data_IF_318085945401
#
_entry.id   IF_318085945401
#
_cell.length_a   1.000
_cell.length_b   1.000
_cell.length_c   1.000
_cell.angle_alpha   90.00
_cell.angle_beta   90.00
_cell.angle_gamma   90.00
#
_symmetry.space_group_name_H-M   'P 1'
#
loop_
_entity.id
_entity.type
_entity.pdbx_description
1 polymer ?
#
# COMPACT_ATOMS: atom_id res chain seq x y z
N UNK A 1 27.29 -17.73 -12.39
CA UNK A 1 25.86 -16.59 -12.31
C UNK A 1 25.13 -17.29 -13.34
N UNK A 2 23.72 -18.45 -12.85
CA UNK A 2 22.70 -17.96 -14.21
C UNK A 2 22.09 -17.27 -14.39
N UNK A 3 22.41 -16.97 -16.05
CA UNK A 3 21.98 -15.61 -16.49
C UNK A 3 20.37 -15.68 -16.53
N UNK A 4 19.95 -16.63 -16.12
CA UNK A 4 18.56 -16.46 -16.25
C UNK A 4 18.01 -16.13 -15.36
N UNK A 5 18.30 -16.68 -14.02
CA UNK A 5 18.04 -16.10 -12.72
C UNK A 5 18.68 -14.17 -12.43
N UNK A 6 19.30 -13.65 -13.04
CA UNK A 6 19.89 -12.57 -12.99
C UNK A 6 18.96 -11.64 -14.13
N UNK A 7 17.98 -12.21 -15.20
CA UNK A 7 17.24 -11.25 -15.91
C UNK A 7 15.90 -11.47 -14.96
N UNK A 8 15.57 -12.30 -14.56
CA UNK A 8 14.26 -12.56 -13.59
C UNK A 8 14.51 -11.73 -11.71
N UNK A 9 15.81 -11.81 -11.54
CA UNK A 9 16.01 -10.69 -10.35
C UNK A 9 15.51 -9.01 -10.73
N UNK A 10 16.64 -9.05 -12.10
CA UNK A 10 16.42 -7.70 -12.60
C UNK A 10 14.76 -7.61 -12.50
N UNK A 11 14.45 -7.86 -12.87
CA UNK A 11 12.78 -7.72 -13.98
C UNK A 11 12.18 -7.48 -12.08
N UNK A 12 12.16 -8.25 -11.04
CA UNK A 12 11.59 -8.32 -9.58
C UNK A 12 11.91 -6.66 -9.34
N UNK A 13 13.08 -6.38 -9.20
CA UNK A 13 13.61 -5.21 -8.37
C UNK A 13 13.26 -4.19 -9.28
N UNK A 14 12.99 -4.06 -10.42
CA UNK A 14 12.22 -3.26 -11.43
C UNK A 14 10.75 -2.77 -10.82
N UNK A 15 10.07 -3.88 -10.73
CA UNK A 15 8.54 -3.92 -10.45
C UNK A 15 8.73 -3.81 -8.83
N UNK A 16 9.14 -3.74 -7.85
CA UNK A 16 9.29 -3.48 -6.80
C UNK A 16 9.57 -1.97 -6.63
N UNK A 17 10.78 -1.25 -7.66
CA UNK A 17 10.46 -0.14 -7.60
C UNK A 17 10.29 0.89 -8.70
N UNK A 18 9.13 0.34 -9.43
CA UNK A 18 8.01 0.78 -10.10
C UNK A 18 7.27 1.97 -9.78
N UNK A 19 7.06 3.16 -10.46
CA UNK A 19 5.85 3.76 -10.61
C UNK A 19 4.66 3.28 -9.23
N UNK A 20 3.13 4.07 -9.91
CA UNK A 20 1.96 4.47 -8.52
C UNK A 20 1.18 3.06 -9.71
N UNK A 21 1.53 2.16 -10.30
CA UNK A 21 1.04 1.14 -11.45
C UNK A 21 2.05 0.00 -11.43
N UNK A 22 2.45 -0.73 -10.57
CA UNK A 22 3.17 -1.78 -10.32
C UNK A 22 2.47 -3.08 -11.97
N UNK A 23 1.82 -3.25 -11.49
CA UNK A 23 1.00 -3.84 -12.59
C UNK A 23 1.58 -3.54 -14.48
N UNK A 24 1.95 -2.22 -14.94
CA UNK A 24 2.11 -2.38 -15.87
C UNK A 24 3.88 -2.74 -15.80
N UNK A 25 4.82 -2.72 -15.13
CA UNK A 25 5.71 -2.79 -14.88
C UNK A 25 5.66 -4.55 -15.10
N UNK A 26 5.09 -5.22 -14.47
CA UNK A 26 4.69 -6.50 -14.75
C UNK A 26 4.52 -7.20 -16.00
N UNK A 27 3.85 -6.35 -16.59
CA UNK A 27 3.55 -7.11 -17.97
C UNK A 27 4.73 -6.56 -19.25
N UNK A 28 5.44 -5.43 -18.90
CA UNK A 28 6.38 -5.41 -19.31
C UNK A 28 7.58 -6.36 -18.92
N UNK A 29 7.60 -6.51 -17.84
CA UNK A 29 8.43 -7.36 -17.55
C UNK A 29 8.42 -8.75 -18.22
N UNK A 30 7.13 -9.32 -18.51
CA UNK A 30 6.67 -10.29 -18.70
C UNK A 30 6.75 -10.31 -20.55
N UNK A 31 6.88 -9.16 -20.89
CA UNK A 31 7.10 -9.04 -22.52
C UNK A 31 8.37 -8.98 -23.03
N UNK A 32 9.39 -8.14 -21.88
CA UNK A 32 10.85 -8.32 -22.11
C UNK A 32 11.41 -10.01 -22.02
N UNK A 33 10.79 -10.64 -21.12
CA UNK A 33 11.45 -11.79 -20.27
C UNK A 33 11.17 -12.78 -21.56
N UNK A 34 9.96 -12.74 -22.28
CA UNK A 34 9.27 -13.65 -23.22
C UNK A 34 9.07 -13.57 -25.14
N UNK A 35 9.23 -12.19 -24.68
CA UNK A 35 8.69 -11.83 -26.31
C UNK A 35 9.32 -10.69 -26.90
N UNK A 36 10.13 -9.57 -26.16
CA UNK A 36 10.90 -8.75 -26.91
C UNK A 36 11.72 -9.49 -27.60
N UNK A 37 12.29 -8.79 -29.09
CA UNK A 37 13.44 -9.25 -30.02
C UNK A 37 14.36 -9.37 -29.29
N UNK A 38 15.36 -8.00 -28.77
CA UNK A 38 15.87 -8.48 -27.56
C UNK A 38 16.61 -8.68 -26.56
N UNK A 39 15.45 -9.50 -26.17
CA UNK A 39 14.89 -9.89 -24.54
C UNK A 39 15.33 -11.63 -24.43
N UNK A 40 16.02 -11.98 -23.32
CA UNK A 40 16.03 -13.18 -22.98
C UNK A 40 15.64 -14.71 -23.72
N UNK A 41 14.01 -14.35 -24.42
CA UNK A 41 13.45 -15.10 -25.11
C UNK A 41 13.23 -16.26 -23.88
N UNK A 42 12.84 -16.11 -22.66
CA UNK A 42 12.98 -17.02 -21.86
C UNK A 42 11.41 -17.84 -21.59
N UNK A 43 11.20 -19.08 -21.43
CA UNK A 43 9.87 -20.29 -20.90
C UNK A 43 10.18 -19.87 -19.09
N UNK A 44 8.82 -19.01 -18.95
CA UNK A 44 8.63 -18.74 -17.41
C UNK A 44 7.75 -20.05 -17.19
N UNK A 45 7.97 -20.48 -15.75
CA UNK A 45 7.46 -21.39 -14.77
C UNK A 45 6.48 -20.65 -13.98
N UNK A 46 5.68 -21.53 -13.34
CA UNK A 46 4.64 -20.55 -12.96
C UNK A 46 5.05 -20.46 -11.33
N UNK A 47 6.38 -20.77 -11.20
CA UNK A 47 7.20 -19.98 -10.03
C UNK A 47 7.93 -19.00 -9.94
N UNK A 48 8.49 -18.83 -11.58
CA UNK A 48 8.97 -17.49 -11.93
C UNK A 48 7.83 -16.13 -12.21
N UNK A 49 7.00 -16.69 -12.53
CA UNK A 49 5.34 -15.78 -12.55
C UNK A 49 5.03 -14.87 -11.29
N UNK A 50 4.88 -16.18 -10.34
CA UNK A 50 4.50 -16.50 -8.91
C UNK A 50 5.85 -15.09 -8.37
N UNK A 51 7.44 -15.36 -8.62
CA UNK A 51 7.81 -14.15 -8.49
C UNK A 51 7.65 -12.76 -8.45
N UNK A 52 7.88 -12.61 -9.88
CA UNK A 52 7.23 -11.46 -10.79
C UNK A 52 5.53 -10.94 -9.86
N UNK A 53 4.77 -11.92 -9.72
CA UNK A 53 3.66 -11.28 -9.00
C UNK A 53 3.94 -10.60 -7.36
N UNK A 54 4.66 -11.43 -7.03
CA UNK A 54 4.76 -11.09 -5.67
C UNK A 54 5.46 -9.59 -5.45
N UNK A 55 6.31 -9.22 -6.40
CA UNK A 55 6.61 -7.89 -6.80
C UNK A 55 6.38 -7.03 -7.27
N UNK A 56 4.79 -7.23 -7.44
CA UNK A 56 3.64 -6.41 -7.52
C UNK A 56 3.16 -5.97 -6.43
N UNK A 57 2.75 -7.08 -5.41
CA UNK A 57 2.46 -6.86 -4.32
C UNK A 57 3.35 -6.29 -3.14
N UNK A 58 4.42 -6.53 -2.80
CA UNK A 58 5.13 -5.62 -2.31
C UNK A 58 5.74 -4.42 -2.66
N UNK A 59 5.23 -4.07 -4.18
CA UNK A 59 5.61 -2.56 -4.78
C UNK A 59 4.13 -2.01 -3.90
N UNK A 60 3.08 -2.48 -4.02
CA UNK A 60 2.21 -2.10 -3.49
C UNK A 60 1.31 -1.58 -2.02
N UNK A 61 1.98 -2.62 -1.37
CA UNK A 61 2.14 -2.92 0.05
C UNK A 61 3.26 -1.35 0.42
N UNK A 62 4.75 -1.53 -0.22
CA UNK A 62 5.39 0.02 -0.56
C UNK A 62 5.09 1.34 -0.03
N UNK A 63 3.83 1.25 -1.14
CA UNK A 63 3.54 2.61 -1.71
C UNK A 63 2.48 3.10 -0.73
N UNK A 64 1.50 1.79 -0.11
CA UNK A 64 0.75 2.48 0.70
C UNK A 64 0.95 2.98 2.29
N UNK A 65 1.90 1.93 2.83
CA UNK A 65 2.73 2.33 3.89
C UNK A 65 3.17 3.60 3.80
N UNK A 66 3.58 3.95 2.95
CA UNK A 66 4.23 5.37 2.34
C UNK A 66 3.72 6.47 2.50
N UNK A 67 2.26 6.37 2.31
CA UNK A 67 0.57 7.09 2.04
C UNK A 67 0.45 7.04 3.60
N UNK A 68 0.42 6.39 4.21
CA UNK A 68 0.00 6.16 5.95
C UNK A 68 1.25 6.37 6.53
N UNK A 69 2.56 6.64 6.50
CA UNK A 69 3.74 7.04 7.03
C UNK A 69 3.18 8.38 7.56
N UNK A 70 2.66 8.85 8.57
CA UNK A 70 2.40 10.36 9.59
C UNK A 70 4.24 11.07 9.06
N UNK A 71 5.13 10.68 9.66
CA UNK A 71 6.25 11.10 9.74
C UNK A 71 6.74 11.98 8.38
N UNK A 72 6.17 11.14 7.17
CA UNK A 72 6.53 11.84 5.71
C UNK A 72 5.59 13.14 5.42
N UNK A 73 4.77 13.46 6.32
CA UNK A 73 3.80 14.62 5.82
C UNK A 73 4.52 15.87 5.13
N UNK A 74 5.64 16.37 5.69
CA UNK A 74 6.98 17.26 5.24
C UNK A 74 7.55 17.19 4.25
N UNK A 75 7.66 15.71 3.24
CA UNK A 75 8.01 15.33 2.15
C UNK A 75 6.87 15.32 1.13
N UNK A 76 7.82 15.71 -0.03
CA UNK A 76 6.96 15.64 -1.13
C UNK A 76 6.96 14.33 -1.62
N UNK A 77 7.07 13.09 -1.50
CA UNK A 77 6.62 11.46 -1.39
C UNK A 77 5.39 11.76 -0.84
N UNK A 78 5.08 12.53 0.54
CA UNK A 78 3.70 12.19 0.88
C UNK A 78 2.74 12.29 -0.08
N UNK A 79 1.86 11.52 0.23
CA UNK A 79 0.55 11.62 -0.83
C UNK A 79 -0.68 11.74 0.16
N UNK A 80 -0.45 11.31 1.22
CA UNK A 80 -1.80 11.18 2.09
C UNK A 80 -3.06 10.24 2.15
N UNK A 81 -4.01 9.70 2.76
CA UNK A 81 -4.85 8.79 2.65
C UNK A 81 -5.52 8.40 1.54
N UNK A 82 -5.34 9.70 1.10
CA UNK A 82 -6.74 9.17 -0.02
C UNK A 82 -5.61 8.59 -1.05
N UNK A 83 -4.58 8.54 -1.33
CA UNK A 83 -3.68 7.93 -2.42
C UNK A 83 -3.84 6.10 -1.53
N UNK A 84 -3.23 6.19 -0.62
CA UNK A 84 -3.43 4.82 -0.13
C UNK A 84 -4.79 4.26 -0.18
N UNK A 85 -5.75 4.91 -0.20
CA UNK A 85 -6.98 4.00 -0.42
C UNK A 85 -6.73 3.66 -2.02
N UNK A 86 -6.55 4.84 -2.81
CA UNK A 86 -6.49 4.63 -4.17
C UNK A 86 -5.45 2.61 -4.68
N UNK A 87 -4.69 3.16 -3.95
CA UNK A 87 -3.62 1.78 -4.23
C UNK A 87 -4.42 0.92 -3.68
N UNK A 88 -4.54 0.47 -2.31
CA UNK A 88 -5.00 -0.17 -1.59
C UNK A 88 -6.72 -0.89 -2.58
N UNK A 89 -7.50 -0.18 -3.47
CA UNK A 89 -8.26 -0.76 -4.14
C UNK A 89 -7.87 -1.77 -5.59
N UNK A 90 -6.45 -0.34 -6.38
CA UNK A 90 -5.58 -1.38 -6.76
C UNK A 90 -5.28 -2.44 -6.77
N UNK A 91 -4.27 -2.57 -5.37
CA UNK A 91 -4.37 -4.43 -5.21
C UNK A 91 -5.36 -4.93 -4.90
N UNK A 92 -6.23 -4.91 -4.03
CA UNK A 92 -7.48 -5.73 -4.14
C UNK A 92 -7.94 -6.19 -5.43
N UNK A 93 -8.07 -5.46 -6.50
CA UNK A 93 -8.45 -5.44 -8.05
C UNK A 93 -7.02 -6.38 -8.44
N UNK A 94 -6.08 -6.37 -7.70
CA UNK A 94 -4.73 -7.43 -9.06
C UNK A 94 -4.88 -8.48 -7.92
N UNK A 95 -4.76 -9.02 -6.47
CA UNK A 95 -5.01 -9.94 -5.79
C UNK A 95 -5.50 -11.08 -5.94
N UNK A 96 -7.22 -10.30 -6.60
CA UNK A 96 -8.64 -11.15 -6.77
C UNK A 96 -7.80 -11.37 -7.95
N UNK A 97 -7.91 -10.90 -9.18
CA UNK A 97 -6.88 -11.22 -10.60
C UNK A 97 -6.42 -12.76 -10.36
N UNK A 98 -5.41 -12.35 -9.62
CA UNK A 98 -4.21 -13.14 -9.65
C UNK A 98 -4.48 -14.23 -8.43
N UNK A 99 -5.78 -14.35 -8.54
CA UNK A 99 -5.95 -15.54 -6.81
C UNK A 99 -5.03 -15.20 -5.55
N UNK A 100 -4.17 -14.45 -5.48
CA UNK A 100 -3.30 -14.25 -4.91
C UNK A 100 -3.39 -13.68 -3.39
N UNK A 101 -3.45 -13.63 -2.55
CA UNK A 101 -3.91 -13.39 -1.14
C UNK A 101 -2.64 -12.89 -0.34
N UNK A 102 -2.18 -11.91 0.22
CA UNK A 102 -1.29 -11.60 1.11
C UNK A 102 -2.12 -11.40 2.59
N UNK A 103 -1.62 -13.05 3.14
CA UNK A 103 -2.78 -13.11 4.57
C UNK A 103 -2.36 -11.73 5.72
N UNK A 104 -1.37 -11.49 5.98
CA UNK A 104 -0.61 -10.44 7.00
C UNK A 104 -0.64 -9.12 6.61
N UNK A 105 -0.98 -8.53 5.20
CA UNK A 105 -1.21 -6.71 4.42
C UNK A 105 -2.64 -6.75 5.06
N UNK A 106 -3.43 -6.94 5.46
CA UNK A 106 -4.82 -5.69 5.63
C UNK A 106 -4.57 -5.53 7.44
N UNK A 107 -3.85 -6.49 8.14
CA UNK A 107 -3.36 -6.06 9.08
C UNK A 107 -2.46 -5.44 9.51
N UNK A 108 -1.31 -5.04 8.87
CA UNK A 108 0.01 -4.17 8.81
C UNK A 108 -0.76 -2.77 8.21
N UNK A 109 -1.08 -2.61 7.26
CA UNK A 109 -2.00 -1.53 6.74
C UNK A 109 -2.45 -0.70 7.83
N UNK A 110 -3.88 -1.71 8.33
CA UNK A 110 -4.71 -1.40 9.27
C UNK A 110 -3.89 -0.63 10.78
N UNK A 111 -2.77 -1.33 11.25
CA UNK A 111 -1.91 -0.64 11.83
C UNK A 111 -1.55 0.76 11.49
N UNK A 112 -0.72 0.69 10.48
CA UNK A 112 -0.58 2.42 9.56
C UNK A 112 -1.41 3.08 9.93
N UNK A 113 -2.68 2.93 9.71
CA UNK A 113 -3.70 3.74 9.90
C UNK A 113 -4.50 4.38 11.05
N UNK A 114 -4.23 3.20 11.70
CA UNK A 114 -4.28 3.66 13.51
C UNK A 114 -3.41 4.29 13.91
N UNK A 115 -2.49 3.99 13.45
CA UNK A 115 -1.21 5.20 13.71
C UNK A 115 -1.34 6.91 13.07
N UNK A 116 -1.48 6.58 12.04
CA UNK A 116 -2.09 8.08 11.02
C UNK A 116 -2.88 8.73 11.75
N UNK A 117 -3.67 7.84 11.84
CA UNK A 117 -5.07 8.72 12.90
C UNK A 117 -5.00 9.54 13.84
N UNK A 118 -3.88 8.85 15.09
CA UNK A 118 -3.83 8.91 16.35
C UNK A 118 -2.71 10.30 15.70
N UNK A 119 -1.70 10.29 15.36
CA UNK A 119 -0.95 11.21 15.31
C UNK A 119 -1.59 12.76 14.97
N UNK A 120 -2.44 12.43 13.62
CA UNK A 120 -3.40 13.35 12.81
C UNK A 120 -3.99 13.91 14.21
N UNK A 121 -5.04 13.24 15.17
CA UNK A 121 -5.44 13.34 16.02
C UNK A 121 -4.63 14.34 17.36
N UNK A 122 -3.00 14.02 17.41
CA UNK A 122 -2.36 15.08 18.37
C UNK A 122 -2.34 16.08 18.04
N UNK A 123 -1.90 16.32 16.61
CA UNK A 123 -1.51 17.57 16.04
C UNK A 123 -2.38 18.39 15.66
N UNK A 124 -3.52 18.06 15.41
CA UNK A 124 -5.04 18.98 16.06
C UNK A 124 -4.94 19.74 17.25
N UNK A 125 -4.90 18.87 17.81
CA UNK A 125 -5.22 18.90 19.31
C UNK A 125 -4.17 20.31 20.05
N UNK A 126 -2.69 20.36 19.62
CA UNK A 126 -2.01 20.98 19.75
C UNK A 126 -2.15 22.46 19.01
N UNK A 127 -3.03 22.64 18.06
CA UNK A 127 -3.59 24.01 17.39
C UNK A 127 -2.22 23.69 16.35
N UNK A 128 -1.42 22.92 15.96
CA UNK A 128 -1.28 22.86 14.39
C UNK A 128 -1.96 22.40 13.27
N UNK A 129 -2.56 23.59 12.93
CA UNK A 129 -3.47 23.93 12.03
C UNK A 129 -3.44 22.64 10.94
N UNK A 130 -2.53 21.52 10.50
CA UNK A 130 -2.33 21.35 8.84
C UNK A 130 -3.06 19.84 9.50
N UNK A 131 -4.17 19.53 8.69
CA UNK A 131 -5.00 18.72 8.78
C UNK A 131 -4.12 18.03 7.38
N UNK A 132 -3.85 16.82 7.18
CA UNK A 132 -3.54 16.01 6.14
C UNK A 132 -4.47 15.04 5.83
N UNK A 133 -5.58 14.26 6.42
CA UNK A 133 -6.84 13.45 6.27
C UNK A 133 -7.27 14.41 4.54
N UNK A 134 -7.21 13.76 3.25
CA UNK A 134 -7.23 14.65 2.67
C UNK A 134 -8.46 13.51 1.97
N UNK A 135 -9.29 12.98 2.05
CA UNK A 135 -10.45 11.96 1.66
C UNK A 135 -11.62 12.17 2.30
N UNK A 136 -12.91 11.72 2.16
CA UNK A 136 -13.82 11.82 2.44
C UNK A 136 -13.95 11.00 4.03
N UNK A 137 -15.28 11.69 5.17
CA UNK A 137 -15.17 10.73 6.29
C UNK A 137 -15.81 9.18 5.85
N UNK A 138 -16.58 9.22 4.63
CA UNK A 138 -17.32 8.09 4.09
C UNK A 138 -16.20 7.36 3.93
N UNK A 139 -15.05 7.63 2.76
CA UNK A 139 -14.13 6.95 2.44
C UNK A 139 -13.08 6.14 3.30
N UNK A 140 -12.80 6.80 4.38
CA UNK A 140 -12.29 6.44 5.86
C UNK A 140 -12.91 5.50 6.17
N UNK A 141 -13.92 5.51 6.71
CA UNK A 141 -15.01 4.96 7.24
C UNK A 141 -14.66 3.17 6.79
N UNK A 142 -15.24 3.18 5.51
CA UNK A 142 -15.02 2.24 4.45
C UNK A 142 -13.59 1.71 4.61
N UNK A 143 -12.28 2.56 4.25
CA UNK A 143 -11.37 1.86 4.65
C UNK A 143 -10.94 1.06 5.70
N UNK A 144 -11.52 1.57 7.05
CA UNK A 144 -11.24 0.99 8.11
C UNK A 144 -11.55 0.06 8.61
N UNK A 145 -12.92 0.11 7.81
CA UNK A 145 -14.01 -1.83 7.76
C UNK A 145 -13.38 -2.52 7.15
N UNK A 146 -12.96 -2.10 5.75
CA UNK A 146 -12.13 -3.72 5.08
C UNK A 146 -10.65 -3.83 5.61
N UNK A 147 -10.28 -3.02 6.32
CA UNK A 147 -8.92 -3.03 7.35
C UNK A 147 -9.16 -3.64 8.34
N UNK A 148 -10.66 -4.02 9.04
CA UNK A 148 -10.68 -4.76 10.54
C UNK A 148 -10.35 -3.86 11.43
N UNK A 149 -10.30 -2.34 11.60
CA UNK A 149 -10.15 -1.26 12.57
C UNK A 149 -11.19 -0.73 13.02
N UNK A 150 -10.83 -0.16 13.61
CA UNK A 150 -11.64 1.18 14.55
C UNK A 150 -10.99 2.06 14.60
N UNK A 151 -11.44 3.14 13.91
CA UNK A 151 -10.98 4.13 14.07
C UNK A 151 -12.07 5.20 14.80
N UNK A 152 -13.00 4.80 15.31
CA UNK A 152 -13.76 5.74 16.35
C UNK A 152 -12.80 6.38 17.80
N UNK A 153 -13.26 7.60 17.70
CA UNK A 153 -12.52 8.33 19.02
C UNK A 153 -13.02 7.49 20.21
N UNK A 154 -12.09 7.01 20.85
CA UNK A 154 -12.69 6.51 22.22
C UNK A 154 -13.54 7.55 22.85
N UNK A 155 -14.63 6.69 23.09
CA UNK A 155 -15.69 8.02 23.83
C UNK A 155 -14.88 7.90 25.06
N UNK A 156 -14.26 9.55 25.34
CA UNK A 156 -13.95 9.96 26.48
C UNK A 156 -14.73 9.39 27.90
N UNK A 157 -14.74 8.48 28.61
CA UNK A 157 -15.34 8.38 30.10
C UNK A 157 -16.40 9.92 30.27
N UNK A 158 -17.65 9.53 30.51
CA UNK A 158 -18.14 10.70 30.75
C UNK A 158 -17.73 11.16 32.57
N UNK A 159 -16.83 12.03 32.79
CA UNK A 159 -16.51 12.44 34.04
C UNK A 159 -17.37 12.66 34.50
N UNK A 160 -18.57 11.95 35.12
CA UNK A 160 -19.38 12.55 36.37
C UNK A 160 -18.77 13.68 37.29
N UNK A 161 -18.76 14.97 36.60
CA UNK A 161 -18.80 16.16 37.72
C UNK A 161 -20.10 16.12 38.25
N UNK A 162 -20.36 15.55 39.63
CA UNK A 162 -20.06 16.84 40.26
C UNK A 162 -20.52 17.81 40.30
N UNK A 163 -21.97 17.96 41.31
CA UNK A 163 -22.86 19.29 41.48
C UNK A 163 -22.66 19.42 42.84
N UNK A 164 -22.23 20.34 43.29
CA UNK A 164 -22.64 20.86 44.59
C UNK A 164 -23.71 21.12 45.02
#
# INVERSE_FOLDING_TARGET
MNYRESYLQQEVDLIENSGEMPEVAFYEALYYLTEEEEGPKLILTLSDIKRLENAVINRYKTIILRDLEFANRKSSIFRGLKRAIINYNRLKKYQKKKNRIDPGMKKEIGRFLIEYIRCECEDISDKRHYRTINCTQEELEQFAEELGVNISPAKKPHLNGGAF
#
